data_IF_731339686204
#
_entry.id   IF_731339686204
#
_cell.length_a   1.000
_cell.length_b   1.000
_cell.length_c   1.000
_cell.angle_alpha   90.00
_cell.angle_beta   90.00
_cell.angle_gamma   90.00
#
_symmetry.space_group_name_H-M   'P 1'
#
loop_
_entity.id
_entity.type
_entity.pdbx_description
1 polymer ?
#
# COMPACT_ATOMS: atom_id res chain seq x y z
N UNK A 1 3.97 -2.29 37.06
CA UNK A 1 3.50 -3.17 35.93
C UNK A 1 2.91 -2.69 34.80
N UNK A 2 3.16 -1.56 33.82
CA UNK A 2 2.65 -1.33 32.85
C UNK A 2 2.56 -2.30 31.88
N UNK A 3 1.18 -2.61 31.39
CA UNK A 3 0.90 -4.01 30.41
C UNK A 3 1.29 -2.68 28.79
N UNK A 4 2.68 -3.21 28.12
CA UNK A 4 2.49 -2.93 27.02
C UNK A 4 1.17 -3.51 26.58
N UNK A 5 0.02 -2.45 25.73
CA UNK A 5 -0.67 -2.23 25.15
C UNK A 5 0.42 -2.51 23.47
N UNK A 6 0.75 -3.23 23.15
CA UNK A 6 0.80 -3.49 21.69
C UNK A 6 -0.31 -3.07 21.30
N UNK A 7 0.07 -1.68 20.77
CA UNK A 7 -1.56 -1.33 19.88
C UNK A 7 -1.25 -1.78 18.72
N UNK A 8 -2.23 -3.58 18.28
CA UNK A 8 -2.55 -4.00 17.43
C UNK A 8 -3.74 -3.13 16.63
N UNK A 9 -3.03 -2.07 16.16
CA UNK A 9 -3.68 -1.01 15.27
C UNK A 9 -4.00 -1.59 13.97
N UNK A 10 -4.83 -2.32 13.97
CA UNK A 10 -5.28 -2.85 12.44
C UNK A 10 -5.81 -2.26 12.01
N UNK A 11 -4.58 -1.74 11.10
CA UNK A 11 -4.93 -0.16 9.77
C UNK A 11 -6.47 -0.91 9.47
N UNK A 12 -7.02 0.27 9.42
CA UNK A 12 -7.97 0.63 8.51
C UNK A 12 -7.88 0.07 7.07
N UNK A 13 -8.73 -0.63 6.69
CA UNK A 13 -8.46 -0.76 4.87
C UNK A 13 -8.37 0.66 4.47
N UNK A 14 -9.42 1.13 4.55
CA UNK A 14 -9.27 2.67 4.27
C UNK A 14 -7.42 3.56 4.19
N UNK A 15 -7.20 3.07 5.46
CA UNK A 15 -5.93 3.58 5.65
C UNK A 15 -4.87 2.93 4.66
N UNK A 16 -4.49 1.63 4.88
CA UNK A 16 -3.95 1.18 4.22
C UNK A 16 -4.19 1.31 2.39
N UNK A 17 -5.34 1.75 1.66
CA UNK A 17 -5.45 2.46 0.72
C UNK A 17 -5.05 3.67 0.17
N UNK A 18 -5.11 4.73 1.40
CA UNK A 18 -4.34 5.70 1.85
C UNK A 18 -3.05 5.64 1.42
N UNK A 19 -2.37 5.16 2.18
CA UNK A 19 -1.29 4.48 2.18
C UNK A 19 -0.20 4.10 1.20
N UNK A 20 -1.14 3.07 0.18
CA UNK A 20 -0.86 2.61 -1.09
C UNK A 20 -0.45 3.54 -2.15
N UNK A 21 -1.58 4.58 -2.04
CA UNK A 21 -2.14 5.66 -3.64
C UNK A 21 -1.39 6.71 -3.20
N UNK A 22 -0.36 7.23 -1.84
CA UNK A 22 0.69 7.88 -1.81
C UNK A 22 1.97 7.17 -2.29
N UNK A 23 2.22 6.19 -2.35
CA UNK A 23 3.33 5.39 -2.18
C UNK A 23 3.19 5.27 -3.83
N UNK A 24 2.37 5.04 -4.27
CA UNK A 24 2.56 4.75 -5.40
C UNK A 24 2.17 6.53 -6.56
N UNK A 25 1.85 7.28 -5.97
CA UNK A 25 2.26 8.69 -6.13
C UNK A 25 3.51 8.75 -5.86
N UNK A 26 4.47 8.75 -4.82
CA UNK A 26 5.91 9.06 -4.33
C UNK A 26 6.75 8.31 -6.04
N UNK A 27 6.34 7.04 -6.50
CA UNK A 27 6.73 6.20 -7.74
C UNK A 27 6.42 6.99 -9.20
N UNK A 28 5.17 7.78 -9.26
CA UNK A 28 4.60 8.18 -10.56
C UNK A 28 4.60 9.48 -10.74
N UNK A 29 4.93 10.30 -9.70
CA UNK A 29 4.88 11.90 -9.49
C UNK A 29 3.96 12.56 -10.08
N UNK A 30 2.65 11.67 -10.57
CA UNK A 30 1.03 12.22 -10.45
C UNK A 30 0.17 11.05 -10.19
N UNK A 31 -1.08 11.85 -9.48
CA UNK A 31 -2.27 10.75 -9.16
C UNK A 31 -2.79 9.93 -10.20
N UNK A 32 -2.81 10.13 -10.94
CA UNK A 32 -3.67 9.31 -12.02
C UNK A 32 -3.09 8.09 -12.18
N UNK A 33 -1.60 8.54 -12.59
CA UNK A 33 -0.99 7.08 -13.21
C UNK A 33 -0.91 6.61 -11.45
N UNK A 34 -0.86 7.26 -10.25
CA UNK A 34 -0.92 6.64 -9.30
C UNK A 34 -1.76 5.35 -8.80
N UNK A 35 -3.38 5.91 -9.45
CA UNK A 35 -4.84 5.24 -9.62
C UNK A 35 -4.66 4.14 -10.40
N UNK A 36 -4.00 4.22 -11.19
CA UNK A 36 -4.04 3.41 -12.18
C UNK A 36 -3.25 1.96 -12.06
N UNK A 37 -1.71 2.42 -11.71
CA UNK A 37 -0.50 1.75 -11.07
C UNK A 37 -1.47 0.31 -9.84
N UNK A 38 -1.98 1.06 -8.56
CA UNK A 38 -3.04 0.61 -8.18
C UNK A 38 -3.79 -0.44 -8.54
N UNK A 39 -4.33 0.22 -9.41
CA UNK A 39 -5.31 -0.47 -9.91
C UNK A 39 -4.78 -2.40 -10.69
N UNK A 40 -3.81 -1.75 -11.43
CA UNK A 40 -2.79 -3.02 -12.17
C UNK A 40 -2.29 -3.67 -11.24
N UNK A 41 -2.04 -3.18 -10.01
CA UNK A 41 -1.74 -4.30 -8.91
C UNK A 41 -2.74 -5.21 -7.86
N UNK A 42 -3.89 -4.17 -8.19
CA UNK A 42 -5.38 -5.33 -7.50
C UNK A 42 -5.11 -6.70 -7.82
N UNK A 43 -5.11 -7.08 -6.90
CA UNK A 43 -5.50 -8.83 -6.55
C UNK A 43 -7.30 -9.48 -6.42
N UNK A 44 -7.93 -9.37 -8.19
CA UNK A 44 -9.62 -9.49 -7.20
C UNK A 44 -9.77 -10.54 -6.75
N UNK A 45 -9.06 -11.50 -6.58
CA UNK A 45 -8.90 -12.69 -6.24
C UNK A 45 -9.13 -12.57 -4.39
N UNK A 46 -8.31 -11.95 -4.21
CA UNK A 46 -8.09 -11.46 -2.89
C UNK A 46 -9.22 -10.98 -1.93
N UNK A 47 -9.58 -11.35 -0.81
CA UNK A 47 -10.86 -11.14 -0.01
C UNK A 47 -10.60 -8.69 0.06
N UNK A 48 -11.40 -8.64 -0.20
CA UNK A 48 -11.73 -7.09 -0.09
C UNK A 48 -10.59 -6.59 1.19
N UNK A 49 -10.50 -7.25 2.12
CA UNK A 49 -9.99 -6.39 3.29
C UNK A 49 -8.27 -6.47 3.26
N UNK A 50 -7.92 -7.31 2.35
CA UNK A 50 -6.37 -8.29 2.28
C UNK A 50 -5.91 -6.80 0.87
N UNK A 51 -7.04 -6.75 -0.49
CA UNK A 51 -6.72 -6.18 -1.37
C UNK A 51 -5.75 -5.45 -1.21
N UNK A 52 -5.96 -3.75 -0.60
CA UNK A 52 -5.15 -3.03 -0.39
C UNK A 52 -3.71 -3.07 0.68
N UNK A 53 -3.70 -4.35 1.31
CA UNK A 53 -2.44 -4.08 1.71
C UNK A 53 -1.74 -5.18 1.17
N UNK A 54 -1.79 -5.92 -0.16
CA UNK A 54 -1.32 -6.71 -1.04
C UNK A 54 -0.64 -5.59 -1.88
N UNK A 55 -1.70 -4.80 -2.85
CA UNK A 55 -1.77 -3.54 -3.24
C UNK A 55 -0.25 -2.46 -2.59
N UNK A 56 0.01 -2.14 -1.74
CA UNK A 56 1.13 -1.71 -0.47
C UNK A 56 2.13 -2.42 -0.80
N UNK A 57 2.10 -3.88 -0.52
CA UNK A 57 3.46 -4.62 -0.71
C UNK A 57 4.30 -4.68 -2.11
N UNK A 58 3.38 -4.90 -3.06
CA UNK A 58 3.88 -4.87 -4.48
C UNK A 58 4.70 -3.48 -5.03
N UNK A 59 3.76 -2.25 -4.27
CA UNK A 59 4.23 -0.61 -4.43
C UNK A 59 5.66 -0.92 -3.44
N UNK A 60 5.60 -1.24 -2.57
CA UNK A 60 6.74 -1.17 -2.02
C UNK A 60 7.95 -2.00 -2.51
N UNK A 61 7.90 -3.11 -2.58
CA UNK A 61 8.54 -3.93 -3.65
C UNK A 61 9.35 -3.09 -4.84
N UNK A 62 8.57 -2.65 -5.79
CA UNK A 62 8.78 -1.69 -6.84
C UNK A 62 9.73 -0.70 -5.95
N UNK A 63 8.98 0.23 -5.33
CA UNK A 63 10.01 1.17 -4.52
C UNK A 63 11.84 0.88 -4.28
N UNK A 64 11.90 -0.03 -3.70
CA UNK A 64 12.41 -0.88 -3.04
C UNK A 64 13.94 -1.40 -4.29
N UNK A 65 12.97 -2.17 -5.49
CA UNK A 65 13.87 -2.41 -6.58
C UNK A 65 14.85 -1.30 -7.40
N UNK A 66 13.99 0.25 -7.95
CA UNK A 66 14.61 0.88 -7.53
C UNK A 66 15.93 1.16 -7.91
N UNK A 67 17.01 1.27 -8.77
CA UNK A 67 18.31 1.44 -8.70
C UNK A 67 18.42 2.90 -7.98
N UNK A 68 19.34 2.87 -7.20
CA UNK A 68 19.76 4.20 -6.35
C UNK A 68 20.84 4.44 -7.56
N UNK A 69 20.51 5.44 -8.05
CA UNK A 69 21.03 6.12 -8.99
C UNK A 69 21.67 7.24 -8.80
#
# INVERSE_FOLDING_TARGET
MNPVRASNTVAHPTQIAQDAVMTAYSLTGNLSSATVLCRDLLDEDLPAEHQAMAVLVKLHNIAMLRPKH
#
